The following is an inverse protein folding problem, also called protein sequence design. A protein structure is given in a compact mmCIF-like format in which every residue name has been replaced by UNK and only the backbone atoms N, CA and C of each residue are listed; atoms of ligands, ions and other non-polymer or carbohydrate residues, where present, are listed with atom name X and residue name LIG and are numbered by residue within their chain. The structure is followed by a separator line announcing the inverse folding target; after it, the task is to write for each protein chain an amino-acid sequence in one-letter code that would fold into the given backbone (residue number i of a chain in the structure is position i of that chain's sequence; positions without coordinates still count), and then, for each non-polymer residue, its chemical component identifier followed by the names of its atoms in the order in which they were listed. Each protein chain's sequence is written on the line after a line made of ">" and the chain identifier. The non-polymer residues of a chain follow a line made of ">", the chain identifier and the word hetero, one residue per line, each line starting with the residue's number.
data_IF_613857154695
#
_entry.id   IF_613857154695
#
_cell.length_a   1.000
_cell.length_b   1.000
_cell.length_c   1.000
_cell.angle_alpha   90.00
_cell.angle_beta   90.00
_cell.angle_gamma   90.00
#
_symmetry.space_group_name_H-M   'P 1'
#
loop_
_entity.id
_entity.type
_entity.pdbx_description
1 polymer ?
#
# COMPACT_ATOMS: atom_id res chain seq x y z
N UNK A 1 10.09 -19.05 -11.14
CA UNK A 1 10.27 -18.25 -12.20
C UNK A 1 10.64 -16.79 -11.60
N UNK A 2 11.03 -16.24 -12.31
CA UNK A 2 11.39 -14.92 -11.45
C UNK A 2 10.01 -13.87 -11.51
N UNK A 3 9.40 -13.68 -10.58
CA UNK A 3 9.21 -12.41 -10.06
C UNK A 3 8.89 -11.29 -10.96
N UNK A 4 7.90 -10.97 -11.23
CA UNK A 4 7.67 -9.30 -12.42
C UNK A 4 7.42 -8.60 -11.85
N UNK A 5 7.34 -7.66 -11.34
CA UNK A 5 6.06 -6.62 -10.57
C UNK A 5 5.62 -5.66 -11.65
N UNK A 6 4.50 -5.00 -11.60
CA UNK A 6 3.68 -4.42 -12.40
C UNK A 6 4.74 -2.99 -12.17
N UNK A 7 4.97 -2.42 -13.18
CA UNK A 7 5.38 -0.98 -13.18
C UNK A 7 4.67 0.35 -12.25
N UNK A 8 5.42 1.45 -11.71
CA UNK A 8 4.66 2.53 -10.80
C UNK A 8 3.63 3.26 -11.39
N UNK A 9 2.49 3.80 -11.30
CA UNK A 9 1.71 4.35 -11.88
C UNK A 9 3.16 5.85 -12.73
N UNK A 10 2.46 6.16 -14.10
CA UNK A 10 3.58 7.32 -14.34
C UNK A 10 3.78 8.37 -13.89
N UNK A 11 3.02 8.95 -13.22
CA UNK A 11 3.36 10.14 -12.38
C UNK A 11 4.47 10.00 -11.11
N UNK A 12 3.89 8.71 -10.53
CA UNK A 12 4.96 8.50 -9.57
C UNK A 12 6.74 8.20 -10.12
N UNK A 13 6.11 7.77 -11.14
CA UNK A 13 7.95 7.10 -11.86
C UNK A 13 8.55 8.54 -12.25
N UNK A 14 7.80 9.45 -12.87
CA UNK A 14 8.20 10.68 -12.97
C UNK A 14 8.71 11.20 -12.01
N UNK A 15 7.89 11.28 -10.46
CA UNK A 15 8.87 12.22 -9.42
C UNK A 15 9.90 11.37 -9.11
N UNK A 16 9.82 10.39 -8.70
CA UNK A 16 11.30 9.39 -8.72
C UNK A 16 12.35 9.68 -9.20
N UNK A 17 11.99 9.75 -10.45
CA UNK A 17 13.59 10.43 -11.32
C UNK A 17 13.81 11.89 -10.66
N UNK A 18 12.83 12.35 -11.18
CA UNK A 18 13.16 14.25 -10.80
C UNK A 18 13.60 14.26 -9.69
N UNK A 19 13.30 13.66 -8.46
CA UNK A 19 13.51 13.98 -7.39
C UNK A 19 15.04 12.87 -6.60
N UNK A 20 15.05 12.47 -7.92
CA UNK A 20 16.30 10.93 -7.34
C UNK A 20 16.22 10.51 -5.94
N UNK A 21 15.14 9.81 -6.28
CA UNK A 21 14.53 9.08 -5.34
C UNK A 21 15.78 7.65 -5.04
N UNK A 22 15.87 6.93 -3.96
CA UNK A 22 17.02 6.22 -3.77
C UNK A 22 16.58 4.76 -4.37
N UNK A 23 17.60 4.26 -5.19
CA UNK A 23 16.97 2.97 -5.63
C UNK A 23 16.24 2.10 -4.81
N UNK A 24 16.59 1.48 -3.55
CA UNK A 24 15.71 0.97 -2.33
C UNK A 24 14.38 1.47 -1.91
N UNK A 25 13.75 2.98 -2.39
CA UNK A 25 12.89 3.41 -2.22
C UNK A 25 11.90 3.03 -3.55
N UNK A 26 12.37 3.31 -4.36
CA UNK A 26 11.87 2.62 -5.93
C UNK A 26 11.27 1.32 -5.80
N UNK A 27 12.32 0.56 -5.46
CA UNK A 27 12.32 -1.02 -6.03
C UNK A 27 11.29 -0.97 -4.41
N UNK A 28 10.80 -0.45 -3.45
CA UNK A 28 9.93 -0.78 -2.59
C UNK A 28 8.80 -0.29 -3.22
N UNK A 29 8.29 0.71 -3.63
CA UNK A 29 7.54 1.49 -3.91
C UNK A 29 7.07 0.31 -5.02
N UNK A 30 7.50 0.26 -5.87
CA UNK A 30 6.90 -0.80 -6.86
C UNK A 30 6.50 -2.02 -6.15
N UNK A 31 6.89 -2.59 -5.17
CA UNK A 31 6.54 -4.03 -4.80
C UNK A 31 5.29 -4.05 -4.06
N UNK A 32 5.31 -2.72 -3.26
CA UNK A 32 3.91 -1.82 -2.46
C UNK A 32 2.87 -1.81 -3.56
N UNK A 33 3.25 -1.18 -4.40
CA UNK A 33 2.32 -0.93 -5.60
C UNK A 33 1.66 -2.36 -6.58
N UNK A 34 2.63 -2.52 -6.92
CA UNK A 34 1.85 -4.30 -7.29
C UNK A 34 1.07 -5.17 -6.31
N UNK A 35 1.29 -4.92 -5.28
CA UNK A 35 0.57 -5.75 -3.97
C UNK A 35 -0.77 -4.67 -4.13
N UNK A 36 -0.49 -3.80 -4.36
CA UNK A 36 -1.79 -3.23 -4.03
C UNK A 36 -2.64 -3.66 -5.41
N UNK A 37 -2.35 -3.64 -6.33
CA UNK A 37 -3.22 -3.96 -7.95
C UNK A 37 -3.59 -4.98 -7.50
N UNK A 38 -3.27 -6.00 -6.64
CA UNK A 38 -3.96 -7.62 -6.54
C UNK A 38 -5.03 -7.28 -5.51
N UNK A 39 -4.48 -6.49 -4.54
CA UNK A 39 -5.60 -6.33 -3.61
C UNK A 39 -6.81 -5.37 -3.92
N UNK A 40 -6.46 -4.59 -4.84
CA UNK A 40 -7.77 -3.58 -5.33
C UNK A 40 -9.02 -4.71 -6.29
N UNK A 41 -7.87 -5.42 -7.62
CA UNK A 41 -8.50 -6.37 -8.36
C UNK A 41 -9.45 -7.12 -7.61
N UNK A 42 -8.53 -8.51 -6.62
CA UNK A 42 -9.28 -9.16 -5.62
C UNK A 42 -10.60 -8.84 -5.20
N UNK A 43 -10.66 -7.28 -4.47
CA UNK A 43 -11.28 -6.98 -3.54
C UNK A 43 -13.12 -6.89 -4.14
N UNK A 44 -12.55 -5.73 -5.90
CA UNK A 44 -13.24 -6.04 -6.69
C UNK A 44 -14.00 -7.15 -7.53
N UNK A 45 -13.41 -8.21 -7.37
CA UNK A 45 -13.90 -9.20 -7.82
C UNK A 45 -15.18 -9.60 -6.93
N UNK A 46 -14.93 -9.91 -5.33
CA UNK A 46 -14.84 -10.80 -4.15
C UNK A 46 -16.12 -9.91 -3.70
N UNK A 47 -16.01 -8.37 -3.71
CA UNK A 47 -17.15 -7.74 -3.43
C UNK A 47 -17.81 -6.73 -4.25
N UNK A 48 -17.81 -6.65 -5.18
CA UNK A 48 -18.64 -6.07 -6.48
C UNK A 48 -19.52 -4.35 -5.99
N UNK A 49 -20.49 -4.99 -4.82
CA UNK A 49 -20.74 -4.23 -3.86
C UNK A 49 -19.93 -2.71 -3.45
N UNK A 50 -18.81 -2.98 -2.96
CA UNK A 50 -17.69 -2.52 -2.29
C UNK A 50 -16.87 -0.76 -2.68
N UNK A 51 -17.73 0.27 -2.94
CA UNK A 51 -17.54 1.37 -3.44
C UNK A 51 -15.94 2.05 -2.41
N UNK A 52 -14.91 2.35 -3.29
CA UNK A 52 -13.63 3.43 -3.03
C UNK A 52 -12.84 3.60 -4.18
N UNK A 53 -12.14 4.41 -3.74
CA UNK A 53 -10.95 5.14 -4.88
C UNK A 53 -9.95 3.89 -5.09
N UNK A 54 -10.36 3.32 -5.81
CA UNK A 54 -8.94 2.23 -6.96
C UNK A 54 -7.69 2.51 -6.86
N UNK A 55 -8.11 4.05 -7.69
CA UNK A 55 -6.62 4.52 -8.57
C UNK A 55 -6.11 5.00 -7.42
N UNK A 56 -6.99 5.60 -6.48
CA UNK A 56 -5.64 6.13 -5.22
C UNK A 56 -5.44 5.17 -4.33
N UNK A 57 -6.20 4.15 -3.93
CA UNK A 57 -5.46 3.02 -2.93
C UNK A 57 -3.56 2.78 -4.22
N UNK A 58 -3.79 2.53 -4.93
CA UNK A 58 -3.07 2.14 -6.15
C UNK A 58 -2.00 3.22 -6.46
N UNK A 59 -2.47 4.55 -6.43
CA UNK A 59 -1.29 5.48 -5.78
C UNK A 59 -0.62 5.15 -4.89
N UNK A 60 -1.78 5.58 -3.72
CA UNK A 60 -0.98 5.08 -2.34
C UNK A 60 0.02 4.57 -1.95
N UNK A 61 0.11 3.38 -2.64
CA UNK A 61 1.18 2.32 -2.35
C UNK A 61 1.97 2.66 -3.03
N UNK A 62 2.21 2.99 -4.02
CA UNK A 62 3.05 3.58 -4.73
C UNK A 62 3.79 5.18 -4.49
N UNK A 63 3.27 5.48 -3.76
CA UNK A 63 3.68 6.62 -2.82
C UNK A 63 3.99 6.78 -1.25
N UNK A 64 3.21 6.15 -0.65
CA UNK A 64 3.15 6.16 0.94
C UNK A 64 4.54 6.75 1.44
N UNK A 65 5.70 5.92 1.40
CA UNK A 65 7.13 6.33 1.56
C UNK A 65 7.79 7.20 0.84
N UNK A 66 7.28 8.33 0.14
CA UNK A 66 7.84 8.79 -0.67
C UNK A 66 8.69 10.18 0.23
N UNK A 67 8.28 10.40 1.05
CA UNK A 67 9.02 11.26 1.95
C UNK A 67 10.31 10.81 2.75
N UNK A 68 10.60 9.45 2.39
CA UNK A 68 12.08 8.72 2.67
C UNK A 68 13.28 9.29 1.57
N UNK A 69 12.85 9.92 0.87
CA UNK A 69 14.04 11.27 0.01
C UNK A 69 14.29 11.70 0.99
N UNK A 70 13.45 12.70 1.93
CA UNK A 70 14.34 13.74 2.35
C UNK A 70 15.03 12.71 3.60
N UNK A 71 14.30 11.87 4.21
CA UNK A 71 14.85 11.05 5.51
C UNK A 71 15.43 9.52 4.83
N UNK A 72 16.97 9.71 4.48
CA UNK A 72 17.21 8.34 3.92
C UNK A 72 18.32 7.15 4.97
N UNK A 73 18.10 7.66 5.91
CA UNK A 73 18.24 7.07 7.42
C UNK A 73 17.13 6.26 7.66
N UNK A 74 15.79 6.72 7.13
CA UNK A 74 14.75 6.12 7.69
C UNK A 74 14.47 4.49 6.21
N UNK A 75 15.25 4.25 5.39
CA UNK A 75 14.87 3.17 4.40
C UNK A 75 15.39 1.74 4.78
N UNK A 76 16.09 1.91 6.00
CA UNK A 76 16.83 1.20 7.04
C UNK A 76 17.07 1.03 8.09
N UNK A 77 16.78 2.06 8.78
CA UNK A 77 16.45 2.22 10.09
C UNK A 77 15.35 2.41 10.84
N UNK A 78 15.37 2.64 12.13
CA UNK A 78 13.33 3.02 12.67
C UNK A 78 13.96 4.22 11.96
N UNK A 79 12.53 4.84 12.14
CA UNK A 79 12.06 6.34 12.14
C UNK A 79 10.66 6.25 11.33
N UNK A 80 10.16 7.62 11.96
CA UNK A 80 8.75 8.21 11.25
C UNK A 80 8.58 9.82 10.98
N UNK A 81 9.38 10.20 10.62
CA UNK A 81 9.88 11.65 9.90
C UNK A 81 9.41 11.11 8.68
N UNK A 82 9.38 10.67 7.87
CA UNK A 82 8.55 10.63 6.61
C UNK A 82 7.22 10.25 6.68
N UNK A 83 6.65 10.40 7.82
CA UNK A 83 4.95 10.24 7.67
C UNK A 83 4.49 11.79 7.53
N UNK A 84 4.73 12.56 6.86
CA UNK A 84 4.29 14.39 6.75
C UNK A 84 3.88 14.15 5.23
N UNK A 85 3.00 14.88 4.38
CA UNK A 85 2.24 14.67 3.59
C UNK A 85 2.76 16.18 2.52
N UNK A 86 3.24 16.95 3.05
CA UNK A 86 3.92 18.16 2.95
C UNK A 86 4.54 17.93 1.60
N UNK A 87 5.72 16.95 1.62
CA UNK A 87 6.53 17.03 0.36
C UNK A 87 5.74 16.47 -0.53
N UNK A 88 5.15 15.53 -0.49
CA UNK A 88 4.73 15.18 -2.26
C UNK A 88 3.52 16.12 -2.12
N UNK A 89 3.22 17.42 -1.69
CA UNK A 89 2.09 18.49 -2.10
C UNK A 89 3.05 19.65 -2.61
N UNK A 90 4.16 19.74 -1.99
CA UNK A 90 5.22 20.90 -2.63
C UNK A 90 5.51 20.38 -3.89
N UNK A 91 5.42 19.04 -4.26
CA UNK A 91 5.88 18.49 -5.80
C UNK A 91 4.13 18.27 -6.19
N UNK A 92 3.32 18.93 -6.25
CA UNK A 92 2.36 19.04 -7.08
C UNK A 92 0.81 17.96 -7.26
N UNK A 93 1.14 17.12 -5.80
CA UNK A 93 0.52 15.63 -5.54
C UNK A 93 -1.05 16.61 -5.09
N UNK A 94 -1.93 16.20 -5.27
CA UNK A 94 -3.27 16.52 -4.80
C UNK A 94 -3.16 16.28 -2.68
N UNK A 95 -3.33 16.75 -2.49
CA UNK A 95 -3.59 16.86 -0.73
C UNK A 95 -4.37 15.42 -0.43
N UNK A 96 -5.53 14.61 -1.78
CA UNK A 96 -6.07 13.84 -1.27
C UNK A 96 -5.60 12.46 -1.50
N UNK A 97 -4.30 12.56 -2.04
CA UNK A 97 -3.47 11.84 -2.61
C UNK A 97 -2.12 11.57 -1.44
N UNK A 98 -1.59 12.78 -1.48
CA UNK A 98 -0.52 12.85 -0.37
C UNK A 98 -1.01 12.41 1.12
N UNK A 99 -1.94 12.52 1.37
CA UNK A 99 -2.42 12.06 2.83
C UNK A 99 -1.79 10.84 3.69
N UNK A 100 -1.76 9.60 2.09
CA UNK A 100 -1.18 8.51 2.27
C UNK A 100 0.25 8.40 2.88
N UNK A 101 1.03 9.32 2.47
CA UNK A 101 2.20 9.31 3.23
C UNK A 101 1.90 9.84 4.74
N UNK A 102 1.07 9.95 4.70
CA UNK A 102 0.84 10.51 6.79
C UNK A 102 -0.05 9.51 7.39
N UNK A 103 -0.87 8.88 6.47
CA UNK A 103 -2.03 7.70 7.25
C UNK A 103 -1.61 6.25 7.25
N UNK A 104 -0.40 5.81 6.36
CA UNK A 104 -0.47 4.65 6.09
C UNK A 104 0.15 3.70 7.31
N UNK A 105 0.63 4.57 8.39
CA UNK A 105 1.09 4.00 10.05
C UNK A 105 0.25 4.73 10.96
N UNK A 106 -1.25 5.11 10.70
CA UNK A 106 -1.81 5.58 11.90
C UNK A 106 -3.23 4.84 11.92
N UNK A 107 -3.22 3.86 11.19
CA UNK A 107 -4.55 2.93 11.15
C UNK A 107 -5.05 2.62 12.71
N UNK A 108 -3.61 2.39 13.80
CA UNK A 108 -4.01 1.96 15.12
C UNK A 108 -4.48 3.19 16.31
N UNK A 109 -4.09 4.76 15.52
CA UNK A 109 -4.05 5.68 16.44
C UNK A 109 -5.66 6.70 15.96
N UNK A 110 -5.84 6.31 14.74
CA UNK A 110 -7.25 7.23 13.96
C UNK A 110 -8.27 5.98 13.46
N UNK A 111 -9.46 6.37 13.16
CA UNK A 111 -10.40 5.47 12.45
C UNK A 111 -10.28 6.08 11.23
N UNK A 112 -10.00 5.43 10.21
CA UNK A 112 -9.16 5.87 8.66
C UNK A 112 -10.53 5.23 7.81
N UNK A 113 -10.34 6.09 6.60
CA UNK A 113 -11.06 5.60 5.22
C UNK A 113 -11.03 4.13 4.81
N UNK A 114 -11.46 3.64 4.11
CA UNK A 114 -10.97 1.88 3.57
C UNK A 114 -9.97 2.29 2.62
N UNK A 115 -10.12 3.20 1.91
CA UNK A 115 -8.72 3.55 0.99
C UNK A 115 -7.40 3.24 1.95
N UNK A 116 -7.36 4.11 2.74
CA UNK A 116 -6.29 4.34 3.84
C UNK A 116 -5.55 3.43 4.75
N UNK A 117 -6.27 2.16 4.82
CA UNK A 117 -6.60 1.15 5.77
C UNK A 117 -5.70 0.12 4.15
N UNK A 118 -6.27 0.01 2.64
CA UNK A 118 -6.07 -0.59 2.00
C UNK A 118 -4.14 -0.18 1.95
N UNK A 119 -4.02 0.99 1.57
CA UNK A 119 -2.81 1.56 1.61
C UNK A 119 -1.90 0.72 2.53
N UNK A 120 -2.39 1.02 4.01
CA UNK A 120 -1.51 0.48 5.10
C UNK A 120 -1.53 -1.01 4.85
N UNK A 121 -2.73 -1.96 5.05
CA UNK A 121 -2.32 -3.51 3.95
C UNK A 121 -1.63 -3.81 3.06
N UNK A 122 -1.14 -3.16 1.96
CA UNK A 122 -0.68 -3.25 0.74
C UNK A 122 0.61 -3.10 1.31
N UNK A 123 1.36 -2.19 2.43
CA UNK A 123 2.44 -1.82 2.99
C UNK A 123 2.92 -3.17 3.90
N UNK A 124 1.72 -3.72 4.45
CA UNK A 124 2.38 -4.78 5.86
C UNK A 124 2.40 -6.11 4.62
N UNK A 125 1.71 -6.65 3.99
CA UNK A 125 1.39 -7.94 2.83
C UNK A 125 2.53 -7.98 2.04
N UNK A 126 3.29 -6.53 1.54
CA UNK A 126 3.85 -6.96 0.48
C UNK A 126 4.90 -8.41 1.09
N UNK A 127 5.64 -8.28 1.77
CA UNK A 127 6.31 -9.27 2.30
C UNK A 127 5.92 -10.55 2.69
N UNK A 128 4.79 -10.86 2.92
CA UNK A 128 3.89 -11.94 3.47
C UNK A 128 3.50 -11.53 4.69
N UNK A 129 3.56 -10.43 5.47
CA UNK A 129 3.24 -9.95 6.94
C UNK A 129 1.88 -9.85 7.47
N UNK A 130 1.32 -10.77 7.68
CA UNK A 130 -0.43 -10.45 8.14
C UNK A 130 -0.20 -9.78 9.53
N UNK A 131 -1.90 -9.10 9.57
CA UNK A 131 -1.76 -8.17 10.59
C UNK A 131 -3.21 -8.09 10.86
N UNK A 132 -3.42 -8.74 12.02
CA UNK A 132 -4.74 -9.42 12.71
C UNK A 132 -5.69 -8.17 12.42
N UNK A 133 -5.00 -7.08 13.62
CA UNK A 133 -5.91 -5.82 13.52
C UNK A 133 -6.41 -5.05 12.52
N UNK A 134 -5.08 -4.87 11.84
CA UNK A 134 -5.35 -4.14 10.59
C UNK A 134 -6.54 -5.09 9.84
N UNK A 135 -6.58 -5.86 8.84
CA UNK A 135 -6.88 -6.73 8.45
C UNK A 135 -8.53 -6.93 9.18
N UNK A 136 -8.76 -6.79 10.10
CA UNK A 136 -10.36 -6.87 10.99
C UNK A 136 -10.53 -5.77 10.91
N UNK A 137 -9.89 -4.64 10.83
CA UNK A 137 -10.46 -2.82 10.41
C UNK A 137 -10.88 -2.83 8.96
N UNK A 138 -9.95 -3.24 8.01
CA UNK A 138 -10.53 -4.11 6.54
C UNK A 138 -11.86 -4.67 6.48
N UNK A 139 -11.93 -5.73 6.90
CA UNK A 139 -13.15 -6.39 7.08
C UNK A 139 -14.54 -5.88 7.60
N UNK A 140 -14.36 -4.73 8.92
CA UNK A 140 -15.14 -4.33 9.30
C UNK A 140 -15.69 -2.97 8.37
N UNK A 141 -14.76 -2.66 8.19
CA UNK A 141 -15.48 -1.52 7.20
C UNK A 141 -16.15 -2.35 5.65
N UNK A 142 -15.73 -3.59 4.92
CA UNK A 142 -16.37 -3.94 4.31
C UNK A 142 -17.41 -4.66 4.46
N UNK A 143 -17.94 -4.53 5.66
CA UNK A 143 -18.85 -4.93 6.34
C UNK A 143 -20.39 -4.38 6.37
N UNK A 144 -19.49 -3.32 6.91
CA UNK A 144 -20.50 -2.14 6.98
C UNK A 144 -20.88 -1.55 5.89
N UNK A 145 -19.87 -1.58 4.88
CA UNK A 145 -20.71 -0.63 3.51
C UNK A 145 -21.22 -1.60 2.66
N UNK A 146 -21.27 -2.89 2.69
CA UNK A 146 -21.63 -3.96 1.58
C UNK A 146 -22.91 -4.50 2.12
N UNK A 147 -22.68 -4.80 3.94
CA UNK A 147 -23.85 -5.54 4.66
C UNK A 147 -23.72 -7.09 4.21
N UNK A 148 -22.33 -7.82 3.99
CA UNK A 148 -22.26 -8.78 3.62
C UNK A 148 -21.44 -9.00 4.98
N UNK A 149 -21.75 -10.40 5.81
CA UNK A 149 -21.56 -10.98 6.88
C UNK A 149 -20.47 -10.79 7.06
N UNK A 150 -19.93 -10.56 8.45
CA UNK A 150 -18.65 -10.52 8.80
C UNK A 150 -17.77 -11.82 8.53
N UNK A 151 -18.02 -12.79 8.82
CA UNK A 151 -17.63 -14.19 8.15
C UNK A 151 -17.36 -14.66 7.05
N UNK A 152 -18.25 -13.90 6.34
CA UNK A 152 -18.24 -14.37 4.82
C UNK A 152 -16.83 -13.34 4.23
N UNK A 153 -17.18 -12.04 4.94
CA UNK A 153 -16.05 -11.07 4.55
C UNK A 153 -14.32 -11.69 4.79
N UNK A 154 -14.29 -12.20 5.82
CA UNK A 154 -13.33 -12.83 6.61
C UNK A 154 -12.98 -13.61 5.42
N UNK A 155 -13.66 -14.49 4.81
CA UNK A 155 -13.36 -15.95 4.24
C UNK A 155 -13.03 -15.65 2.77
N UNK A 156 -13.43 -14.32 2.43
CA UNK A 156 -13.04 -14.29 1.36
C UNK A 156 -11.58 -13.41 1.44
N UNK A 157 -11.55 -12.63 2.06
CA UNK A 157 -10.13 -11.44 2.60
C UNK A 157 -9.37 -12.54 2.64
N UNK A 158 -9.43 -13.73 3.43
CA UNK A 158 -8.33 -14.48 4.00
C UNK A 158 -7.80 -15.28 3.13
N UNK A 159 -8.34 -15.42 1.71
CA UNK A 159 -8.25 -16.30 0.57
C UNK A 159 -7.38 -15.49 -0.07
N UNK A 160 -7.62 -14.65 -0.20
CA UNK A 160 -6.86 -13.29 -1.44
C UNK A 160 -5.50 -12.72 -0.22
N UNK A 161 -5.56 -12.67 1.00
CA UNK A 161 -4.55 -12.25 1.44
C UNK A 161 -3.10 -13.18 1.52
N UNK A 162 -3.73 -14.55 1.50
CA UNK A 162 -3.16 -16.06 1.88
C UNK A 162 -2.46 -15.82 0.23
N UNK A 163 -2.94 -16.01 -0.95
CA UNK A 163 -2.60 -15.80 -2.08
C UNK A 163 -1.66 -14.30 -2.54
N UNK A 164 -1.91 -13.35 -1.74
CA UNK A 164 -0.81 -12.10 -2.12
C UNK A 164 0.28 -13.31 -1.16
N UNK A 165 0.16 -13.10 -0.13
CA UNK A 165 0.98 -13.54 1.13
C UNK A 165 2.33 -14.24 0.46
N UNK A 166 1.95 -15.52 -0.44
CA UNK A 166 2.30 -16.55 -0.64
C UNK A 166 3.41 -16.00 -2.03
N UNK A 167 3.69 -15.31 -2.35
CA UNK A 167 4.59 -14.38 -2.86
C UNK A 167 5.75 -13.75 -2.15
N UNK A 168 5.41 -13.61 -0.78
CA UNK A 168 6.29 -12.67 -0.24
C UNK A 168 8.39 -13.01 0.18
N UNK A 169 8.57 -14.12 -0.26
CA UNK A 169 9.70 -14.52 -0.43
C UNK A 169 10.41 -14.16 -1.06
N UNK A 170 9.76 -14.02 -2.91
CA UNK A 170 9.92 -13.46 -4.30
C UNK A 170 10.35 -12.10 -4.23
N UNK A 171 8.91 -11.33 -3.96
CA UNK A 171 9.15 -10.06 -3.65
C UNK A 171 9.81 -9.54 -2.89
N UNK A 172 10.78 -10.12 -1.58
CA UNK A 172 11.55 -9.74 -0.53
C UNK A 172 13.53 -10.00 -1.28
N UNK A 173 13.08 -11.49 -2.28
CA UNK A 173 14.33 -11.56 -3.30
C UNK A 173 14.60 -10.76 -4.40
N UNK A 174 13.61 -10.34 -5.23
CA UNK A 174 13.64 -9.46 -5.68
C UNK A 174 14.17 -8.00 -5.95
N UNK A 175 13.30 -7.35 -4.22
CA UNK A 175 14.08 -6.13 -3.51
C UNK A 175 15.58 -6.09 -3.54
N UNK A 176 16.01 -7.51 -3.09
CA UNK A 176 17.53 -7.51 -2.66
C UNK A 176 18.02 -7.08 -3.97
N UNK A 177 17.79 -7.51 -5.40
CA UNK A 177 18.63 -7.67 -6.45
C UNK A 177 18.25 -6.05 -7.20
N UNK A 178 17.52 -5.40 -7.09
CA UNK A 178 17.00 -4.61 -7.76
C UNK A 178 16.71 -2.75 -6.71
N UNK A 179 17.27 -3.08 -5.05
CA UNK A 179 17.15 -2.07 -4.12
C UNK A 179 18.61 -1.90 -3.33
#
# INVERSE_FOLDING_TARGET
>A
MSYEPRPLPDEVQRLCTELDAPPRLVAHLILVHDVSVDLVEGLRQKFPDLEFDHEAVCFGAASHDFSKIKFPNELTGPGRQHEDDAFLRENGIEPRLAKFCRTHNRWMDEELPIEDLLVALSDAIWKGQRIDELEKQVIDKITEQTGVEQWEVFSELDVLLEEIASLGDERLAWQRANG
#
